data_IF_938434631787
#
_entry.id   IF_938434631787
#
_cell.length_a   1.000
_cell.length_b   1.000
_cell.length_c   1.000
_cell.angle_alpha   90.00
_cell.angle_beta   90.00
_cell.angle_gamma   90.00
#
_symmetry.space_group_name_H-M   'P 1'
#
loop_
_entity.id
_entity.type
_entity.pdbx_description
1 polymer ?
#
# COMPACT_ATOMS: atom_id res chain seq x y z
N UNK A 1 8.54 -15.12 -7.53
CA UNK A 1 7.45 -14.40 -7.11
C UNK A 1 6.48 -15.12 -6.23
N UNK A 2 5.83 -14.51 -4.89
CA UNK A 2 5.12 -15.24 -3.91
C UNK A 2 3.94 -15.39 -4.14
N UNK A 3 2.96 -14.21 -5.46
CA UNK A 3 1.59 -14.51 -5.36
C UNK A 3 1.48 -15.59 -6.80
N UNK A 4 2.61 -15.44 -6.94
CA UNK A 4 1.94 -16.84 -8.35
C UNK A 4 2.40 -18.50 -8.14
N UNK A 5 3.25 -18.35 -6.29
CA UNK A 5 3.67 -19.53 -5.82
C UNK A 5 2.52 -19.85 -5.22
N UNK A 6 1.79 -19.01 -4.32
CA UNK A 6 0.52 -19.00 -3.45
C UNK A 6 -0.66 -19.60 -4.79
N UNK A 7 -1.06 -18.71 -5.80
CA UNK A 7 -2.05 -19.40 -6.75
C UNK A 7 -1.57 -20.33 -7.41
N UNK A 8 -0.63 -21.03 -7.40
CA UNK A 8 -0.27 -22.18 -7.95
C UNK A 8 -0.83 -23.52 -6.59
N UNK A 9 -0.45 -22.89 -5.08
CA UNK A 9 -0.39 -23.75 -4.75
C UNK A 9 -2.26 -24.40 -3.66
N UNK A 10 -2.62 -23.02 -4.51
CA UNK A 10 -4.22 -23.24 -4.13
C UNK A 10 -4.87 -23.48 -5.66
N UNK A 11 -4.57 -24.04 -6.85
CA UNK A 11 -5.10 -24.39 -7.71
C UNK A 11 -5.73 -23.18 -8.67
N UNK A 12 -5.32 -22.22 -8.47
CA UNK A 12 -5.14 -21.02 -9.29
C UNK A 12 -4.31 -20.96 -10.39
N UNK A 13 -4.65 -20.22 -11.56
CA UNK A 13 -3.95 -20.21 -12.39
C UNK A 13 -3.32 -18.95 -11.93
N UNK A 14 -1.95 -18.55 -11.85
CA UNK A 14 -1.25 -17.16 -11.97
C UNK A 14 -1.35 -16.11 -12.87
N UNK A 15 -1.47 -14.98 -12.25
CA UNK A 15 -1.45 -13.71 -12.43
C UNK A 15 -0.19 -12.78 -12.99
N UNK A 16 1.28 -13.31 -12.92
CA UNK A 16 2.21 -12.82 -13.22
C UNK A 16 3.10 -13.27 -14.30
N UNK A 17 3.13 -12.85 -15.52
CA UNK A 17 3.45 -13.84 -16.76
C UNK A 17 4.93 -13.54 -16.40
N UNK A 18 5.83 -14.51 -15.81
CA UNK A 18 7.04 -14.72 -15.64
C UNK A 18 8.21 -15.47 -16.64
N UNK A 19 9.54 -15.21 -17.29
CA UNK A 19 10.04 -15.94 -17.28
C UNK A 19 11.50 -15.33 -17.15
N UNK A 20 11.98 -16.63 -16.92
CA UNK A 20 13.66 -16.41 -16.46
C UNK A 20 13.44 -14.93 -15.26
N UNK A 21 12.44 -15.05 -14.54
CA UNK A 21 13.11 -14.23 -13.26
C UNK A 21 12.27 -12.90 -13.62
N UNK A 22 11.84 -12.40 -14.76
CA UNK A 22 11.63 -11.22 -15.35
C UNK A 22 9.99 -11.29 -16.01
N UNK A 23 9.54 -10.63 -15.14
CA UNK A 23 8.26 -10.07 -15.23
C UNK A 23 7.87 -9.63 -16.71
N UNK A 24 7.03 -10.17 -17.66
CA UNK A 24 6.96 -10.28 -18.90
C UNK A 24 5.04 -9.61 -19.10
N UNK A 25 4.58 -9.50 -18.21
CA UNK A 25 2.92 -9.48 -18.31
C UNK A 25 2.23 -9.65 -17.28
N UNK A 26 1.22 -9.63 -17.58
CA UNK A 26 0.15 -9.77 -16.79
C UNK A 26 -1.10 -10.97 -17.24
N UNK A 27 -2.12 -11.59 -16.96
CA UNK A 27 -2.87 -12.68 -17.20
C UNK A 27 -4.22 -11.72 -17.01
N UNK A 28 -4.80 -11.25 -17.16
CA UNK A 28 -6.02 -10.49 -16.74
C UNK A 28 -7.21 -11.18 -16.72
N UNK A 29 -7.30 -12.42 -17.45
CA UNK A 29 -8.43 -13.83 -17.16
C UNK A 29 -7.78 -14.40 -15.50
N UNK A 30 -7.27 -14.23 -15.07
CA UNK A 30 -6.40 -15.05 -13.93
C UNK A 30 -7.47 -14.52 -12.56
N UNK A 31 -7.62 -15.62 -11.88
CA UNK A 31 -8.04 -15.47 -10.33
C UNK A 31 -7.55 -15.39 -9.72
N UNK A 32 -5.81 -15.71 -9.95
CA UNK A 32 -4.80 -16.09 -9.36
C UNK A 32 -4.70 -14.70 -7.91
N UNK A 33 -3.80 -14.88 -7.07
CA UNK A 33 -3.28 -13.92 -6.15
C UNK A 33 -2.00 -13.26 -6.92
N UNK A 34 -2.24 -11.73 -6.36
CA UNK A 34 -1.30 -10.31 -7.07
C UNK A 34 -0.88 -9.32 -5.86
N UNK A 35 -0.71 -8.45 -6.45
CA UNK A 35 -0.56 -7.47 -5.64
C UNK A 35 -1.82 -6.51 -5.97
N UNK A 36 -2.08 -5.68 -4.67
CA UNK A 36 -3.43 -4.76 -4.42
C UNK A 36 -2.83 -3.71 -5.85
N UNK A 37 -3.43 -2.94 -6.54
CA UNK A 37 -3.73 -1.87 -7.69
C UNK A 37 -3.15 -1.09 -6.33
N UNK A 38 -2.57 0.27 -6.92
CA UNK A 38 -2.72 1.71 -6.23
C UNK A 38 -3.95 1.87 -5.63
N UNK A 39 -5.12 2.16 -6.81
CA UNK A 39 -6.30 2.87 -6.44
C UNK A 39 -7.05 1.43 -6.04
N UNK A 40 -6.96 0.53 -5.61
CA UNK A 40 -7.72 -0.86 -4.97
C UNK A 40 -6.55 -0.65 -3.71
N UNK A 41 -5.46 0.05 -3.18
CA UNK A 41 -4.95 0.19 -1.97
C UNK A 41 -5.93 1.50 -1.91
N UNK A 42 -5.56 2.58 -2.25
CA UNK A 42 -6.13 3.89 -1.83
C UNK A 42 -7.84 3.64 -1.30
N UNK A 43 -8.28 3.34 -2.55
CA UNK A 43 -9.77 2.51 -1.87
C UNK A 43 -10.61 2.00 -1.16
N UNK A 44 -9.33 1.07 -0.51
CA UNK A 44 -9.69 0.16 0.92
C UNK A 44 -9.40 1.08 2.21
N UNK A 45 -8.43 2.71 1.90
CA UNK A 45 -8.13 3.27 2.64
C UNK A 45 -9.29 4.38 3.16
N UNK A 46 -9.93 3.99 2.55
CA UNK A 46 -10.77 5.27 2.45
C UNK A 46 -11.04 6.33 1.63
N UNK A 47 -10.74 5.76 0.48
CA UNK A 47 -11.47 6.88 -0.89
C UNK A 47 -12.77 6.66 -0.84
N UNK A 48 -13.01 7.76 -1.39
CA UNK A 48 -14.37 8.85 -1.04
C UNK A 48 -15.44 7.74 -0.15
N UNK A 49 -15.88 8.44 0.54
CA UNK A 49 -17.39 7.93 0.72
C UNK A 49 -18.01 8.10 -0.12
N UNK A 50 -19.00 7.10 -0.18
CA UNK A 50 -20.31 6.97 -1.28
C UNK A 50 -20.97 8.33 -1.41
N UNK A 51 -20.60 9.32 -0.72
CA UNK A 51 -21.58 10.32 -0.38
C UNK A 51 -20.97 11.78 -1.33
N UNK A 52 -19.70 11.07 -1.73
CA UNK A 52 -19.01 12.44 -2.15
C UNK A 52 -18.57 13.26 -1.89
N UNK A 53 -18.56 13.27 -0.61
CA UNK A 53 -17.54 14.52 0.49
C UNK A 53 -16.59 14.61 -0.25
N UNK A 54 -15.05 15.31 0.51
CA UNK A 54 -13.83 15.71 0.33
C UNK A 54 -13.19 14.82 0.02
N UNK A 55 -12.31 14.34 -0.37
CA UNK A 55 -10.92 12.92 0.02
C UNK A 55 -10.63 13.39 0.82
N UNK A 56 -10.49 12.81 1.68
CA UNK A 56 -9.39 12.37 3.13
C UNK A 56 -8.10 12.36 2.59
N UNK A 57 -7.33 13.67 3.13
CA UNK A 57 -5.85 13.90 2.93
C UNK A 57 -4.95 12.72 3.97
N UNK A 58 -5.33 12.14 5.38
CA UNK A 58 -4.73 11.34 5.75
C UNK A 58 -6.22 10.08 6.33
N UNK A 59 -5.49 8.72 6.16
CA UNK A 59 -6.56 7.53 6.99
C UNK A 59 -7.55 7.95 8.24
N UNK A 60 -7.21 9.36 8.94
CA UNK A 60 -7.73 9.49 10.62
C UNK A 60 -8.75 10.46 9.99
N UNK A 61 -8.39 11.14 8.47
CA UNK A 61 -9.04 12.44 8.31
C UNK A 61 -8.44 13.70 7.71
N UNK A 62 -8.50 14.51 7.91
CA UNK A 62 -8.06 16.26 7.09
C UNK A 62 -7.24 17.24 8.38
N UNK A 63 -7.08 16.09 9.59
CA UNK A 63 -6.46 16.91 10.48
C UNK A 63 -4.71 16.60 10.31
N UNK A 64 -4.16 17.61 10.60
CA UNK A 64 -2.45 17.72 10.74
C UNK A 64 -1.94 16.73 11.78
N UNK A 65 -2.56 16.80 13.21
CA UNK A 65 -2.49 16.19 14.49
C UNK A 65 -2.74 14.76 14.14
N UNK A 66 -2.34 14.03 14.70
CA UNK A 66 -2.13 12.78 15.51
C UNK A 66 -2.38 12.81 16.74
N UNK A 67 -3.73 12.51 17.34
CA UNK A 67 -3.77 12.44 18.98
C UNK A 67 -3.52 11.73 19.54
N UNK A 68 -3.76 10.30 18.57
CA UNK A 68 -3.63 9.07 19.38
C UNK A 68 -3.17 8.18 18.64
N UNK A 69 -2.55 7.00 19.88
CA UNK A 69 -1.60 5.68 19.05
C UNK A 69 -2.68 4.89 18.09
N UNK A 70 -2.66 5.09 16.74
CA UNK A 70 -3.60 4.52 15.88
C UNK A 70 -2.40 4.07 14.91
N UNK A 71 -1.36 3.82 14.77
CA UNK A 71 -0.45 2.90 13.68
C UNK A 71 0.81 2.84 14.75
N UNK A 72 1.62 2.08 14.09
CA UNK A 72 3.13 1.81 14.40
C UNK A 72 4.29 2.86 13.38
N UNK A 73 4.65 3.86 14.23
CA UNK A 73 5.08 4.99 13.50
C UNK A 73 6.43 5.15 14.18
N UNK A 74 7.40 6.46 13.65
CA UNK A 74 8.48 6.69 14.36
C UNK A 74 8.21 7.92 15.36
N UNK A 75 7.67 7.05 16.45
CA UNK A 75 7.73 7.99 18.11
C UNK A 75 8.81 8.43 18.72
N UNK A 76 8.19 9.02 19.75
CA UNK A 76 9.75 9.34 20.92
C UNK A 76 10.76 8.20 21.36
N UNK A 77 9.74 7.28 21.52
CA UNK A 77 10.54 5.83 21.78
C UNK A 77 11.23 4.53 20.66
N UNK A 78 11.20 4.86 19.53
CA UNK A 78 11.92 4.09 18.33
C UNK A 78 13.04 3.74 18.52
N UNK A 79 13.50 5.25 19.30
CA UNK A 79 15.34 4.94 18.97
C UNK A 79 15.49 5.42 17.56
N UNK A 80 14.70 6.04 16.91
CA UNK A 80 15.02 7.23 15.31
C UNK A 80 15.81 8.15 15.64
N UNK A 81 16.38 8.65 14.38
CA UNK A 81 16.58 10.30 14.81
C UNK A 81 15.52 11.07 14.68
N UNK A 82 14.67 10.62 14.05
CA UNK A 82 13.85 11.64 13.64
C UNK A 82 12.33 11.17 13.88
N UNK A 83 11.56 11.59 14.46
CA UNK A 83 10.32 10.91 15.32
C UNK A 83 9.00 12.17 15.16
N UNK A 84 8.27 11.75 15.13
CA UNK A 84 6.71 12.27 15.46
C UNK A 84 6.97 12.70 17.01
N UNK A 85 7.18 14.44 17.14
CA UNK A 85 6.85 14.59 18.88
C UNK A 85 5.52 14.53 19.21
N UNK A 86 5.26 14.24 20.42
CA UNK A 86 4.00 13.81 20.74
C UNK A 86 3.04 12.66 20.54
N UNK A 87 3.71 11.85 19.85
CA UNK A 87 3.02 10.39 19.26
C UNK A 87 4.02 9.44 20.43
N UNK A 88 3.33 8.40 20.97
CA UNK A 88 3.63 7.41 21.68
C UNK A 88 2.80 6.31 21.06
N UNK A 89 3.74 4.80 20.47
CA UNK A 89 3.20 4.10 20.15
C UNK A 89 3.60 2.92 21.08
N UNK A 90 3.34 1.74 20.68
CA UNK A 90 4.67 0.55 22.00
C UNK A 90 5.25 -0.51 21.06
N UNK A 91 5.79 -0.12 19.97
CA UNK A 91 6.43 -0.93 18.97
C UNK A 91 7.70 0.06 18.41
N UNK A 92 8.70 -0.36 18.58
CA UNK A 92 9.92 -0.23 17.91
C UNK A 92 10.53 -0.64 16.52
N UNK A 93 10.16 -1.66 16.36
CA UNK A 93 10.10 -2.15 15.13
C UNK A 93 8.72 -2.57 14.44
N UNK A 94 8.48 -3.53 13.54
CA UNK A 94 7.39 -4.34 13.32
C UNK A 94 6.34 -4.76 14.42
N UNK A 95 5.04 -4.36 14.16
CA UNK A 95 4.50 -4.88 15.28
C UNK A 95 3.62 -5.95 14.95
N UNK A 96 2.97 -6.75 15.45
CA UNK A 96 2.25 -8.19 14.81
C UNK A 96 0.67 -7.28 14.17
N UNK A 97 0.26 -7.96 13.08
CA UNK A 97 -0.58 -7.67 13.03
C UNK A 97 -1.97 -7.94 13.64
N UNK A 98 -3.04 -6.35 13.31
CA UNK A 98 -3.80 -6.35 14.08
C UNK A 98 -3.85 -5.80 15.47
N UNK A 99 -2.41 -5.20 15.84
CA UNK A 99 -1.81 -4.43 17.05
C UNK A 99 -2.99 -2.94 17.09
N UNK A 100 -3.15 -2.25 15.93
CA UNK A 100 -4.07 -0.74 15.97
C UNK A 100 -5.25 -1.06 15.18
N UNK A 101 -6.24 -0.13 15.45
CA UNK A 101 -7.51 0.18 14.81
C UNK A 101 -7.57 -0.23 13.50
N UNK A 102 -8.53 -0.71 12.96
CA UNK A 102 -8.89 -1.41 11.43
C UNK A 102 -9.22 -0.21 11.06
N UNK A 103 -9.42 0.04 9.84
CA UNK A 103 -9.37 0.98 8.61
C UNK A 103 -11.16 1.08 8.70
N UNK A 104 -12.17 1.88 8.44
CA UNK A 104 -13.59 1.89 8.10
C UNK A 104 -14.01 0.44 7.25
N UNK A 105 -12.87 -0.08 6.22
CA UNK A 105 -13.28 -1.12 5.45
C UNK A 105 -13.26 -2.19 6.18
N UNK A 106 -12.60 -2.21 6.92
CA UNK A 106 -12.26 -3.61 8.13
C UNK A 106 -11.02 -4.22 7.97
N UNK A 107 -9.91 -3.82 7.41
CA UNK A 107 -8.49 -3.81 7.22
C UNK A 107 -7.49 -3.03 8.18
N UNK A 108 -6.62 -4.11 8.20
CA UNK A 108 -5.40 -3.40 9.68
C UNK A 108 -4.25 -2.99 8.89
N UNK A 109 -3.58 -2.27 9.35
CA UNK A 109 -2.24 -1.82 9.18
C UNK A 109 -1.64 -1.55 7.80
N UNK A 110 -2.84 -0.60 7.48
CA UNK A 110 -2.60 0.54 6.03
C UNK A 110 -2.11 1.70 6.66
N UNK A 111 -1.55 1.95 7.85
CA UNK A 111 -1.35 3.44 8.48
C UNK A 111 0.27 2.70 9.39
N UNK A 112 0.92 3.19 9.09
CA UNK A 112 2.51 2.77 9.95
C UNK A 112 2.65 1.25 9.39
N UNK A 113 3.56 0.68 9.89
CA UNK A 113 4.06 -0.85 10.71
C UNK A 113 4.91 -1.21 9.25
N UNK A 114 4.62 -1.62 8.38
CA UNK A 114 5.27 -1.59 7.07
C UNK A 114 4.81 -1.11 5.80
N UNK A 115 5.41 -0.18 4.90
CA UNK A 115 5.25 -0.12 3.39
C UNK A 115 4.91 -0.86 2.70
N UNK A 116 4.04 -0.90 1.64
CA UNK A 116 3.38 -1.59 1.31
C UNK A 116 3.80 -1.60 -0.60
N UNK A 117 4.43 -2.79 -1.34
CA UNK A 117 4.37 -2.87 -2.63
C UNK A 117 2.83 -2.76 -3.35
N UNK A 118 2.47 -2.56 -4.34
CA UNK A 118 1.43 -2.26 -5.15
C UNK A 118 2.13 -2.96 -6.65
N UNK A 119 0.84 -3.04 -7.00
CA UNK A 119 1.21 -4.02 -8.53
C UNK A 119 1.43 -2.81 -9.68
N UNK A 120 1.16 -1.66 -9.85
CA UNK A 120 2.13 -0.44 -10.60
C UNK A 120 2.91 -0.34 -10.51
N UNK A 121 3.54 -0.03 -12.08
CA UNK A 121 4.50 0.51 -12.05
C UNK A 121 5.04 2.07 -11.81
N UNK A 122 5.92 2.54 -11.59
CA UNK A 122 6.16 4.03 -10.87
C UNK A 122 6.20 4.63 -12.00
N UNK A 123 5.49 5.84 -11.97
CA UNK A 123 5.72 6.92 -12.84
C UNK A 123 5.42 8.63 -12.40
N UNK A 124 6.33 9.00 -12.34
CA UNK A 124 6.42 10.53 -12.01
C UNK A 124 4.83 11.45 -12.81
N UNK A 125 5.06 10.76 -14.57
CA UNK A 125 3.78 11.38 -14.64
C UNK A 125 2.71 10.09 -14.66
N UNK A 126 1.68 11.20 -14.02
CA UNK A 126 0.17 10.06 -13.79
C UNK A 126 -0.49 10.97 -15.38
N UNK A 127 0.13 10.74 -16.70
CA UNK A 127 -1.04 11.04 -17.86
C UNK A 127 -2.53 10.89 -17.25
N UNK A 128 -3.09 12.36 -17.41
CA UNK A 128 -4.51 12.61 -17.32
C UNK A 128 -5.41 11.83 -18.05
N UNK A 129 -4.72 11.80 -19.06
CA UNK A 129 -5.26 11.10 -20.28
C UNK A 129 -5.50 9.70 -20.10
N UNK A 130 -4.67 8.66 -19.68
CA UNK A 130 -4.69 7.63 -19.47
C UNK A 130 -5.86 7.36 -17.81
N UNK A 131 -5.80 8.21 -17.31
CA UNK A 131 -7.44 7.76 -15.83
C UNK A 131 -8.37 7.87 -16.93
N UNK A 132 -8.80 7.99 -17.91
CA UNK A 132 -10.08 8.01 -18.21
C UNK A 132 -10.89 6.62 -18.62
N UNK A 133 -11.46 6.33 -17.39
CA UNK A 133 -11.93 5.19 -17.02
C UNK A 133 -11.41 3.93 -17.61
N UNK A 134 -10.35 3.52 -17.17
CA UNK A 134 -10.31 2.12 -17.43
C UNK A 134 -10.61 1.14 -16.61
N UNK A 135 -11.90 0.55 -16.50
CA UNK A 135 -12.55 -0.41 -15.31
C UNK A 135 -11.00 -1.06 -15.13
N UNK A 136 -10.37 -1.70 -13.96
CA UNK A 136 -9.76 -2.66 -13.88
C UNK A 136 -8.14 -2.01 -14.44
N UNK A 137 -8.18 -0.98 -14.26
CA UNK A 137 -6.69 -0.35 -14.52
C UNK A 137 -5.75 -0.74 -13.50
N UNK A 138 -4.56 -1.41 -13.95
CA UNK A 138 -3.29 -1.99 -13.14
C UNK A 138 -2.35 -1.03 -13.10
N UNK A 139 -2.52 -0.08 -13.34
CA UNK A 139 -1.23 0.82 -13.60
C UNK A 139 -0.55 0.62 -15.43
N UNK A 140 0.72 1.08 -15.56
CA UNK A 140 1.31 1.66 -16.46
C UNK A 140 1.95 0.08 -16.93
N UNK A 141 1.94 -0.43 -18.01
CA UNK A 141 2.57 -1.67 -18.49
C UNK A 141 3.76 -2.21 -18.04
N UNK A 142 4.81 -1.01 -18.13
CA UNK A 142 6.03 -1.03 -18.06
C UNK A 142 6.90 -0.31 -16.80
N UNK A 143 7.80 0.10 -16.34
CA UNK A 143 8.33 0.78 -15.65
C UNK A 143 9.54 0.29 -15.26
N UNK A 144 10.37 0.46 -13.93
CA UNK A 144 11.80 0.43 -13.63
C UNK A 144 11.69 0.24 -12.62
N UNK A 145 10.81 0.63 -11.36
CA UNK A 145 10.55 0.43 -9.77
C UNK A 145 8.62 0.19 -9.87
N UNK A 146 8.12 -0.31 -9.19
CA UNK A 146 6.95 -0.11 -8.53
C UNK A 146 6.62 0.92 -7.49
N UNK A 147 5.17 1.39 -7.86
CA UNK A 147 5.27 2.24 -5.95
C UNK A 147 4.73 1.17 -5.14
N UNK A 148 5.20 2.20 -3.89
CA UNK A 148 5.24 1.83 -2.32
C UNK A 148 4.10 2.70 -2.45
N UNK A 149 3.24 2.29 -1.48
CA UNK A 149 2.33 2.79 -0.64
C UNK A 149 2.53 2.69 0.86
N UNK A 150 1.70 3.64 1.99
CA UNK A 150 1.35 3.71 3.20
C UNK A 150 2.74 4.45 4.09
N UNK A 151 2.69 4.44 5.31
CA UNK A 151 4.01 4.61 5.62
C UNK A 151 4.40 2.97 6.68
N UNK A 152 5.37 3.37 7.69
CA UNK A 152 5.90 2.43 8.63
C UNK A 152 6.52 2.54 9.76
N UNK A 153 6.84 2.09 10.60
CA UNK A 153 7.35 2.17 11.66
C UNK A 153 8.88 2.89 11.91
N UNK A 154 9.16 3.20 10.52
CA UNK A 154 10.00 4.80 10.21
C UNK A 154 9.67 5.73 9.88
N UNK A 155 8.41 5.96 9.52
CA UNK A 155 7.86 7.24 8.97
C UNK A 155 7.53 8.18 10.05
N UNK A 156 8.06 9.38 9.77
CA UNK A 156 8.14 10.19 10.70
C UNK A 156 7.35 11.67 10.32
N UNK A 157 7.34 11.96 9.01
CA UNK A 157 7.02 13.00 8.13
C UNK A 157 5.22 13.02 7.74
N UNK A 158 4.25 14.04 8.44
CA UNK A 158 3.31 13.70 8.27
C UNK A 158 2.68 13.59 6.31
N UNK A 159 3.63 14.68 5.59
CA UNK A 159 3.31 14.04 3.78
C UNK A 159 3.58 12.37 3.83
N UNK A 160 4.22 11.89 4.18
CA UNK A 160 4.30 10.09 4.36
C UNK A 160 3.27 9.39 4.73
N UNK A 161 2.50 10.15 5.31
CA UNK A 161 0.98 9.67 6.01
C UNK A 161 -0.11 9.77 5.40
N UNK A 162 0.22 10.54 3.99
CA UNK A 162 -0.89 10.83 3.28
C UNK A 162 -1.24 9.70 2.59
N UNK A 163 -2.88 9.46 2.65
CA UNK A 163 -3.29 8.39 1.73
C UNK A 163 -2.69 8.37 0.04
N UNK A 164 -2.49 9.87 -0.57
CA UNK A 164 -2.42 10.14 -1.77
C UNK A 164 -0.87 9.92 -1.81
N UNK A 165 0.15 9.72 -0.65
CA UNK A 165 1.76 9.15 -0.51
C UNK A 165 2.12 8.53 -1.44
N UNK A 166 3.18 8.86 -2.67
CA UNK A 166 3.74 7.40 -3.34
C UNK A 166 5.31 7.46 -3.07
N UNK A 167 5.50 6.40 -2.97
CA UNK A 167 6.93 6.14 -3.15
C UNK A 167 7.58 5.33 -4.04
N UNK A 168 8.35 4.75 -4.66
CA UNK A 168 9.47 3.89 -5.26
C UNK A 168 10.68 2.72 -5.27
N UNK A 169 10.74 1.85 -5.11
CA UNK A 169 12.29 1.42 -5.01
C UNK A 169 12.12 0.24 -5.72
N UNK A 170 13.60 0.33 -6.49
CA UNK A 170 14.08 -1.64 -7.18
C UNK A 170 14.26 -2.57 -5.99
N UNK A 171 14.66 -2.48 -5.12
CA UNK A 171 14.75 -3.25 -4.12
C UNK A 171 13.56 -3.26 -2.84
N UNK A 172 13.81 -4.53 -2.09
CA UNK A 172 13.31 -4.72 -0.37
C UNK A 172 14.34 -3.26 0.61
N UNK A 173 13.10 -3.23 1.63
CA UNK A 173 13.65 -3.11 2.79
C UNK A 173 13.18 -3.57 3.66
N UNK A 174 14.05 -3.01 4.87
CA UNK A 174 13.82 -3.70 6.28
C UNK A 174 12.34 -2.85 6.61
N UNK A 175 11.73 -2.24 5.98
CA UNK A 175 10.63 -1.67 6.92
C UNK A 175 9.37 -1.93 5.16
N UNK A 176 9.62 -2.52 4.19
CA UNK A 176 8.57 -2.65 3.04
C UNK A 176 8.40 -3.87 2.94
N UNK A 177 7.16 -4.31 3.01
CA UNK A 177 6.54 -5.57 2.27
C UNK A 177 5.29 -5.53 1.86
N UNK A 178 4.27 -6.47 1.51
CA UNK A 178 2.88 -6.32 0.76
C UNK A 178 2.11 -7.00 1.41
N UNK A 179 1.09 -6.62 0.71
CA UNK A 179 -0.56 -7.26 0.71
C UNK A 179 -0.95 -8.36 -0.42
N UNK A 180 -1.91 -9.06 -0.11
CA UNK A 180 -2.29 -10.13 -1.99
C UNK A 180 -4.07 -9.57 -1.42
N UNK A 181 -4.35 -9.20 -3.07
CA UNK A 181 -5.59 -9.36 -3.75
C UNK A 181 -5.85 -10.66 -4.31
N UNK A 182 -6.97 -10.73 -5.14
CA UNK A 182 -7.86 -11.61 -5.98
C UNK A 182 -8.90 -11.62 -6.40
N UNK A 183 -9.24 -11.49 -7.95
CA UNK A 183 -10.51 -11.22 -8.34
C UNK A 183 -11.58 -12.77 -7.74
N UNK A 184 -12.37 -12.18 -7.73
CA UNK A 184 -13.41 -13.51 -7.10
C UNK A 184 -14.76 -13.77 -7.87
N UNK A 185 -14.77 -13.13 -8.83
CA UNK A 185 -15.64 -13.40 -10.13
C UNK A 185 -15.25 -14.41 -11.03
#
# INVERSE_FOLDING_TARGET
>A
MFCNKLSKKEGFKPFYIINNEKLLGFDLSSRGYRLPTESEWEYVIGLPDKSGTKQKIYPWGNAEKLDESIANLSDINSGNKNVISNYVDEHKTLSPSDSYPKTASGYFDFLGNAKEWVNDFYSEEISINDTKYMPDYIGPNFGKTHVIKGSSYQSFNLSELGISYRDDSEKGMDDLGFRIARWIY
#
